data_IF_486217318721
#
_entry.id   IF_486217318721
#
_cell.length_a   1.000
_cell.length_b   1.000
_cell.length_c   1.000
_cell.angle_alpha   90.00
_cell.angle_beta   90.00
_cell.angle_gamma   90.00
#
_symmetry.space_group_name_H-M   'P 1'
#
loop_
_entity.id
_entity.type
_entity.pdbx_description
1 polymer ?
#
# COMPACT_ATOMS: atom_id res chain seq x y z
N UNK A 1 -12.56 -9.13 -13.83
CA UNK A 1 -11.25 -7.98 -13.62
C UNK A 1 -10.37 -8.62 -12.47
N UNK A 2 -8.88 -8.53 -12.85
CA UNK A 2 -7.95 -9.26 -11.93
C UNK A 2 -7.70 -8.34 -10.40
N UNK A 3 -7.58 -8.84 -9.59
CA UNK A 3 -7.07 -7.96 -8.25
C UNK A 3 -5.82 -7.27 -8.74
N UNK A 4 -5.06 -8.00 -9.74
CA UNK A 4 -3.76 -6.88 -9.91
C UNK A 4 -4.06 -5.73 -10.40
N UNK A 5 -5.04 -6.05 -11.24
CA UNK A 5 -5.64 -4.55 -12.55
C UNK A 5 -6.01 -3.58 -11.84
N UNK A 6 -7.25 -3.59 -10.45
CA UNK A 6 -7.49 -3.20 -9.52
C UNK A 6 -6.48 -2.40 -8.84
N UNK A 7 -5.50 -2.71 -8.24
CA UNK A 7 -4.26 -2.24 -7.90
C UNK A 7 -3.67 -1.31 -8.70
N UNK A 8 -3.60 -1.82 -9.52
CA UNK A 8 -2.73 -1.03 -10.73
C UNK A 8 -3.50 0.09 -10.97
N UNK A 9 -4.79 0.26 -11.11
CA UNK A 9 -5.46 1.45 -11.58
C UNK A 9 -5.37 2.22 -10.47
N UNK A 10 -6.18 1.79 -9.00
CA UNK A 10 -5.58 2.63 -7.95
C UNK A 10 -4.41 3.40 -7.76
N UNK A 11 -2.93 2.42 -7.99
CA UNK A 11 -1.63 3.08 -7.47
C UNK A 11 -1.61 4.37 -9.24
N UNK A 12 -2.10 4.11 -9.86
CA UNK A 12 -1.75 4.45 -11.21
C UNK A 12 -2.65 6.12 -11.07
N UNK A 13 -4.12 6.27 -10.40
CA UNK A 13 -4.40 7.28 -10.41
C UNK A 13 -3.73 8.06 -9.32
N UNK A 14 -3.72 7.73 -8.00
CA UNK A 14 -2.67 8.13 -7.36
C UNK A 14 -1.70 8.95 -7.90
N UNK A 15 -0.57 8.38 -8.60
CA UNK A 15 0.26 9.05 -9.23
C UNK A 15 -0.11 9.85 -10.33
N UNK A 16 -1.07 10.00 -10.89
CA UNK A 16 -1.55 10.80 -11.79
C UNK A 16 -2.20 12.00 -11.07
N UNK A 17 -2.99 11.63 -9.60
CA UNK A 17 -3.39 13.24 -8.50
C UNK A 17 -1.83 13.99 -8.21
N UNK A 18 -1.33 12.88 -8.15
CA UNK A 18 0.17 13.48 -7.47
C UNK A 18 1.00 14.84 -8.30
N UNK A 19 0.92 14.29 -9.38
CA UNK A 19 1.37 15.17 -10.86
C UNK A 19 0.75 16.00 -11.13
N UNK A 20 -1.12 16.16 -11.12
CA UNK A 20 -1.51 17.03 -11.13
C UNK A 20 -1.75 18.32 -9.98
N UNK A 21 -0.95 18.20 -8.95
CA UNK A 21 -0.68 18.57 -7.74
C UNK A 21 0.55 19.49 -7.83
N UNK A 22 1.25 18.92 -8.27
CA UNK A 22 2.66 19.61 -8.62
C UNK A 22 2.42 20.69 -9.77
N UNK A 23 1.56 20.25 -10.36
CA UNK A 23 1.48 21.43 -11.57
C UNK A 23 0.81 22.43 -10.95
N UNK A 24 -0.41 22.10 -9.99
CA UNK A 24 -1.20 23.41 -9.67
C UNK A 24 0.12 24.41 -8.35
N UNK A 25 0.86 23.73 -7.81
CA UNK A 25 1.39 24.39 -7.16
C UNK A 25 2.70 25.09 -8.01
N UNK A 26 3.12 24.79 -8.95
CA UNK A 26 4.03 25.53 -9.76
C UNK A 26 3.46 26.44 -10.51
N UNK A 27 2.08 26.16 -10.73
CA UNK A 27 1.34 27.23 -11.28
C UNK A 27 1.24 28.32 -10.76
N UNK A 28 0.85 28.12 -9.33
CA UNK A 28 0.14 28.99 -8.11
C UNK A 28 1.82 29.82 -7.78
N UNK A 29 2.83 29.29 -8.08
CA UNK A 29 4.27 29.91 -7.92
C UNK A 29 4.64 31.34 -8.76
N UNK A 30 4.49 30.54 -10.18
CA UNK A 30 3.99 31.29 -11.31
C UNK A 30 3.56 32.92 -11.15
N UNK A 31 2.26 32.72 -11.01
CA UNK A 31 1.38 33.59 -11.11
C UNK A 31 2.00 34.66 -9.58
N UNK A 32 2.88 34.28 -8.38
CA UNK A 32 3.39 34.77 -7.63
C UNK A 32 2.62 34.74 -6.39
N UNK A 33 1.34 33.73 -6.27
CA UNK A 33 0.37 33.53 -5.27
C UNK A 33 0.94 32.86 -3.94
N UNK A 34 2.28 31.94 -4.52
CA UNK A 34 3.27 31.04 -3.15
C UNK A 34 4.68 31.98 -3.76
N UNK A 35 5.52 31.59 -2.41
CA UNK A 35 6.95 32.12 -2.78
C UNK A 35 7.47 30.89 -3.36
N UNK A 36 9.03 30.70 -3.75
CA UNK A 36 9.78 29.19 -4.08
C UNK A 36 9.62 28.06 -2.63
N UNK A 37 10.39 29.25 -1.39
CA UNK A 37 9.65 28.36 -0.26
C UNK A 37 8.39 27.97 0.44
N UNK A 38 7.14 28.69 0.00
CA UNK A 38 5.83 27.87 0.12
C UNK A 38 5.91 26.65 -0.64
N UNK A 39 6.01 26.72 -2.00
CA UNK A 39 6.07 25.37 -3.07
C UNK A 39 7.26 24.35 -2.84
N UNK A 40 8.11 24.74 -2.28
CA UNK A 40 8.58 23.32 -1.69
C UNK A 40 8.65 23.09 -0.44
N UNK A 41 7.78 23.67 0.55
CA UNK A 41 7.44 23.01 2.39
C UNK A 41 6.38 22.30 1.58
N UNK A 42 5.24 22.64 0.77
CA UNK A 42 3.67 22.39 0.28
C UNK A 42 4.01 21.09 -0.28
N UNK A 43 5.49 20.73 -1.25
CA UNK A 43 5.77 19.39 -2.31
C UNK A 43 6.26 18.54 -1.00
N UNK A 44 6.83 19.16 -0.10
CA UNK A 44 7.79 17.84 1.11
C UNK A 44 6.58 17.70 1.93
N UNK A 45 5.65 18.37 2.53
CA UNK A 45 4.42 17.69 3.09
C UNK A 45 3.81 16.71 2.59
N UNK A 46 3.29 17.70 1.42
CA UNK A 46 2.62 16.48 0.41
C UNK A 46 3.17 14.90 0.20
N UNK A 47 4.66 14.81 -0.37
CA UNK A 47 5.41 13.65 -0.30
C UNK A 47 5.44 12.85 1.30
N UNK A 48 5.86 13.49 2.16
CA UNK A 48 5.47 12.62 3.75
C UNK A 48 4.83 12.23 3.70
N UNK A 49 3.81 12.96 3.63
CA UNK A 49 1.64 12.26 4.37
C UNK A 49 1.40 11.13 3.17
N UNK A 50 1.85 11.65 2.13
CA UNK A 50 1.06 10.42 1.12
C UNK A 50 1.63 8.96 1.34
N UNK A 51 3.53 8.95 1.76
CA UNK A 51 4.18 7.83 2.11
C UNK A 51 3.24 7.09 3.65
N UNK A 52 3.13 7.61 4.35
CA UNK A 52 2.32 7.12 5.27
C UNK A 52 1.58 6.67 4.86
N UNK A 53 0.37 7.38 4.60
CA UNK A 53 -1.33 7.13 3.91
C UNK A 53 -1.13 5.83 3.33
N UNK A 54 -0.07 6.01 2.30
CA UNK A 54 0.25 4.36 1.21
C UNK A 54 0.53 3.38 1.75
N UNK A 55 1.20 3.28 3.20
CA UNK A 55 1.72 2.42 4.15
C UNK A 55 0.51 1.62 4.58
N UNK A 56 -0.10 2.85 5.09
CA UNK A 56 -1.69 2.52 5.78
C UNK A 56 -2.17 1.47 4.63
N UNK A 57 -3.03 2.27 4.28
CA UNK A 57 -3.66 1.53 2.82
C UNK A 57 -2.83 -0.21 2.67
N UNK A 58 -1.55 -0.06 2.09
CA UNK A 58 -1.22 -1.52 1.80
C UNK A 58 -1.16 -2.34 3.03
N UNK A 59 -1.03 -1.94 4.06
CA UNK A 59 -1.39 -2.57 5.54
C UNK A 59 -3.13 -3.19 5.45
N UNK A 60 -3.92 -2.11 5.20
CA UNK A 60 -5.60 -2.46 4.88
C UNK A 60 -5.55 -4.03 4.12
N UNK A 61 -5.20 -3.00 2.69
CA UNK A 61 -5.04 -4.48 1.76
C UNK A 61 -4.78 -5.86 2.45
N UNK A 62 -3.36 -5.80 2.36
CA UNK A 62 -3.08 -7.01 3.24
C UNK A 62 -3.71 -7.72 4.40
N UNK A 63 -4.56 -6.81 5.11
CA UNK A 63 -4.78 -7.37 6.60
C UNK A 63 -6.45 -8.11 5.86
N UNK A 64 -7.08 -7.02 5.13
CA UNK A 64 -8.34 -7.53 4.32
C UNK A 64 -8.05 -8.73 3.09
N UNK A 65 -7.32 -9.18 2.32
CA UNK A 65 -6.87 -10.23 1.50
C UNK A 65 -6.61 -11.61 2.18
N UNK A 66 -5.61 -11.28 3.59
CA UNK A 66 -6.14 -12.32 4.64
C UNK A 66 -7.14 -13.16 5.42
N UNK A 67 -7.75 -11.99 5.61
CA UNK A 67 -9.33 -12.25 6.51
C UNK A 67 -10.14 -13.07 5.43
N UNK A 68 -10.25 -12.52 3.70
CA UNK A 68 -11.28 -12.96 2.88
C UNK A 68 -10.23 -14.98 2.67
N UNK A 69 -9.37 -14.63 2.41
CA UNK A 69 -8.65 -16.19 2.25
C UNK A 69 -8.87 -17.25 3.71
N UNK A 70 -9.37 -16.70 5.19
CA UNK A 70 -9.34 -17.33 6.02
C UNK A 70 -10.92 -18.08 6.03
N UNK A 71 -11.73 -16.98 5.31
CA UNK A 71 -12.68 -17.12 5.17
C UNK A 71 -13.42 -18.09 3.97
N UNK A 72 -12.88 -18.13 3.17
CA UNK A 72 -12.55 -19.30 2.29
C UNK A 72 -11.88 -21.04 2.86
N UNK A 73 -11.60 -20.70 4.15
CA UNK A 73 -10.60 -22.06 4.78
C UNK A 73 -9.20 -22.33 3.69
N UNK A 74 -8.71 -21.59 3.01
CA UNK A 74 -8.04 -21.05 2.44
C UNK A 74 -6.79 -21.56 3.34
N UNK A 75 -5.90 -22.34 3.78
CA UNK A 75 -4.58 -22.70 4.02
C UNK A 75 -3.11 -22.09 3.80
N UNK A 76 -2.76 -21.25 4.93
CA UNK A 76 -1.37 -20.73 4.76
C UNK A 76 -0.07 -21.36 4.78
N UNK A 77 0.63 -20.90 4.05
CA UNK A 77 2.33 -21.76 4.19
C UNK A 77 2.16 -22.29 5.51
N UNK A 78 2.22 -20.81 6.66
CA UNK A 78 2.64 -21.66 8.26
C UNK A 78 1.84 -22.59 9.08
N UNK A 79 0.25 -22.29 8.30
CA UNK A 79 -0.33 -23.56 8.48
C UNK A 79 -0.05 -24.97 8.34
N UNK A 80 0.84 -24.85 7.17
CA UNK A 80 1.50 -26.14 6.25
C UNK A 80 2.65 -26.53 7.29
N UNK A 81 3.50 -25.65 7.49
CA UNK A 81 4.79 -25.89 8.41
C UNK A 81 4.36 -26.41 9.54
N UNK A 82 3.24 -25.70 10.37
CA UNK A 82 3.15 -26.46 11.69
C UNK A 82 2.43 -27.62 11.69
N UNK A 83 1.54 -28.29 10.65
CA UNK A 83 1.32 -29.83 11.04
C UNK A 83 2.70 -30.50 10.04
N UNK A 84 3.10 -30.09 9.05
CA UNK A 84 4.49 -30.77 8.62
C UNK A 84 5.68 -31.37 9.99
N UNK A 85 5.73 -30.11 11.18
CA UNK A 85 6.32 -30.13 12.15
C UNK A 85 5.85 -31.18 13.50
N UNK A 86 4.50 -31.12 13.67
CA UNK A 86 3.20 -31.92 13.91
C UNK A 86 3.67 -33.47 13.79
N UNK A 87 3.62 -33.46 12.23
CA UNK A 87 3.86 -35.11 11.59
C UNK A 87 5.12 -35.46 11.83
N UNK A 88 6.68 -34.53 12.07
CA UNK A 88 7.75 -34.90 12.28
C UNK A 88 7.81 -35.35 14.05
N UNK A 89 7.33 -34.75 14.51
CA UNK A 89 7.14 -34.96 16.37
C UNK A 89 6.41 -36.50 16.61
N UNK A 90 5.62 -36.74 15.67
CA UNK A 90 4.66 -38.02 16.25
C UNK A 90 5.14 -39.07 15.21
N UNK A 91 6.26 -39.11 14.34
CA UNK A 91 6.91 -39.98 13.32
C UNK A 91 8.26 -40.36 14.45
N UNK A 92 8.83 -39.00 15.13
CA UNK A 92 9.79 -39.68 15.74
C UNK A 92 9.32 -40.13 16.94
N UNK A 93 8.74 -40.01 17.43
CA UNK A 93 7.86 -41.20 18.95
C UNK A 93 7.46 -42.55 18.30
N UNK A 94 7.43 -43.17 17.92
CA UNK A 94 7.67 -43.87 17.06
C UNK A 94 8.86 -45.01 17.09
#
# INVERSE_FOLDING_TARGET
MKLEDLVKIGVGSIFLAKEKMQELIEEAKKRGELTEKEAEELINEMKKESEEKLEEIRKMIKDEVKKQLDELGVATKEDIKRIEEKIEKLNVQK
#
